data_IF_686577930635
#
_entry.id   IF_686577930635
#
_cell.length_a   1.000
_cell.length_b   1.000
_cell.length_c   1.000
_cell.angle_alpha   90.00
_cell.angle_beta   90.00
_cell.angle_gamma   90.00
#
_symmetry.space_group_name_H-M   'P 1'
#
loop_
_entity.id
_entity.type
_entity.pdbx_description
1 polymer ?
#
# COMPACT_ATOMS: atom_id res chain seq x y z
N UNK A 1 -4.13 29.13 -55.84
CA UNK A 1 -3.10 29.08 -55.02
C UNK A 1 -2.70 28.95 -53.32
N UNK A 2 -2.63 27.66 -53.09
CA UNK A 2 -2.96 26.94 -51.86
C UNK A 2 -1.83 27.11 -51.19
N UNK A 3 -1.77 27.62 -50.11
CA UNK A 3 -0.47 28.16 -49.48
C UNK A 3 0.06 26.87 -48.44
N UNK A 4 1.02 26.39 -49.13
CA UNK A 4 1.73 25.14 -48.15
C UNK A 4 2.28 25.02 -47.43
N UNK A 5 2.28 26.40 -46.90
CA UNK A 5 3.34 26.71 -45.93
C UNK A 5 2.87 26.76 -44.58
N UNK A 6 1.49 26.86 -44.45
CA UNK A 6 1.14 26.58 -42.81
C UNK A 6 0.97 25.43 -42.27
N UNK A 7 1.47 24.72 -43.06
CA UNK A 7 1.40 22.79 -42.51
C UNK A 7 2.71 22.36 -41.75
N UNK A 8 3.59 22.95 -42.15
CA UNK A 8 4.72 23.12 -41.86
C UNK A 8 5.41 23.16 -40.06
N UNK A 9 4.30 23.88 -39.58
CA UNK A 9 4.72 24.81 -38.15
C UNK A 9 3.96 24.45 -37.03
N UNK A 10 3.79 22.97 -37.09
CA UNK A 10 2.96 22.23 -36.01
C UNK A 10 3.96 20.71 -35.92
N UNK A 11 5.45 20.68 -35.81
CA UNK A 11 5.90 19.82 -35.47
C UNK A 11 5.94 20.11 -33.73
N UNK A 12 5.24 18.76 -32.97
CA UNK A 12 5.17 18.46 -31.48
C UNK A 12 6.60 18.22 -31.68
N UNK A 13 7.21 19.00 -30.62
CA UNK A 13 8.67 18.82 -29.82
C UNK A 13 8.31 17.19 -28.74
N UNK A 14 8.09 16.36 -29.84
CA UNK A 14 8.54 15.18 -29.36
C UNK A 14 10.21 15.03 -28.60
N UNK A 15 10.08 15.36 -27.67
CA UNK A 15 11.47 15.21 -26.62
C UNK A 15 12.01 13.76 -27.17
N UNK A 16 12.98 13.44 -27.45
CA UNK A 16 13.72 12.09 -27.69
C UNK A 16 13.31 11.79 -26.55
N UNK A 17 12.37 10.31 -26.34
CA UNK A 17 12.49 9.53 -25.62
C UNK A 17 13.62 8.56 -25.44
N UNK A 18 14.63 9.60 -24.90
CA UNK A 18 16.03 8.55 -24.16
C UNK A 18 15.70 7.20 -23.58
N UNK A 19 15.94 6.20 -24.05
CA UNK A 19 15.50 4.75 -23.42
C UNK A 19 16.15 4.50 -22.20
N UNK A 20 16.01 5.37 -21.22
CA UNK A 20 16.37 5.53 -19.87
C UNK A 20 15.67 4.44 -19.09
N UNK A 21 17.15 3.27 -18.77
CA UNK A 21 16.19 2.01 -17.91
C UNK A 21 16.89 2.09 -16.59
N UNK A 22 17.42 3.13 -16.30
CA UNK A 22 18.24 3.68 -14.74
C UNK A 22 17.17 4.97 -14.15
N UNK A 23 16.97 4.93 -12.97
CA UNK A 23 16.59 6.06 -12.49
C UNK A 23 17.89 6.32 -11.30
N UNK A 24 17.98 7.44 -10.25
CA UNK A 24 18.41 8.12 -9.33
C UNK A 24 17.75 8.64 -8.35
N UNK A 25 17.20 8.43 -7.19
CA UNK A 25 16.97 9.40 -5.59
C UNK A 25 18.57 9.47 -4.81
N UNK A 26 19.27 10.78 -5.24
CA UNK A 26 20.10 11.31 -4.81
C UNK A 26 20.14 12.10 -3.56
N UNK A 27 20.68 12.28 -2.47
CA UNK A 27 20.88 13.19 -1.51
C UNK A 27 21.95 14.16 -1.37
N UNK A 28 23.07 13.72 -2.55
CA UNK A 28 24.34 14.28 -2.10
C UNK A 28 24.43 14.78 -3.71
N UNK A 29 25.12 15.47 -4.32
CA UNK A 29 25.31 16.00 -5.80
C UNK A 29 26.84 15.12 -5.99
N UNK A 30 27.63 15.43 -5.28
CA UNK A 30 28.67 13.91 -5.33
C UNK A 30 28.38 12.70 -5.97
N UNK A 31 27.56 12.01 -5.04
CA UNK A 31 27.16 10.53 -5.73
C UNK A 31 26.23 11.13 -7.08
N UNK A 32 25.61 11.77 -7.44
CA UNK A 32 25.12 12.06 -8.29
C UNK A 32 25.99 12.04 -9.72
N UNK A 33 27.03 13.23 -9.49
CA UNK A 33 27.88 13.90 -10.09
C UNK A 33 28.89 12.62 -10.21
N UNK A 34 29.08 11.38 -9.52
CA UNK A 34 30.04 10.42 -9.85
C UNK A 34 28.95 9.23 -10.65
N UNK A 35 28.09 8.90 -9.89
CA UNK A 35 27.17 8.23 -10.83
C UNK A 35 26.87 8.40 -12.25
N UNK A 36 26.97 9.78 -12.56
CA UNK A 36 26.74 9.96 -13.92
C UNK A 36 28.10 10.20 -14.97
N UNK A 37 29.03 9.81 -14.02
CA UNK A 37 30.52 9.89 -14.37
C UNK A 37 30.69 8.56 -14.82
N UNK A 38 30.05 7.91 -14.24
CA UNK A 38 30.30 6.04 -14.15
C UNK A 38 29.64 5.81 -15.45
N UNK A 39 28.36 5.95 -15.81
CA UNK A 39 27.26 5.58 -16.93
C UNK A 39 27.78 6.15 -17.95
N UNK A 40 28.49 7.41 -18.06
CA UNK A 40 28.69 8.21 -18.84
C UNK A 40 30.58 7.51 -19.40
N UNK A 41 31.36 7.35 -18.85
CA UNK A 41 32.62 6.12 -19.13
C UNK A 41 32.31 5.12 -19.54
N UNK A 42 31.50 4.01 -19.72
CA UNK A 42 30.50 3.25 -20.22
C UNK A 42 30.30 2.87 -21.23
N UNK A 43 29.48 4.34 -21.44
CA UNK A 43 28.41 4.21 -22.88
C UNK A 43 27.35 4.13 -22.62
N UNK A 44 26.91 4.22 -21.31
CA UNK A 44 25.68 3.93 -20.69
C UNK A 44 24.88 5.24 -20.70
N UNK A 45 23.71 4.97 -20.69
CA UNK A 45 22.52 6.28 -21.02
C UNK A 45 22.49 6.77 -19.87
N UNK A 46 22.93 7.83 -19.46
CA UNK A 46 22.66 8.83 -18.18
C UNK A 46 21.40 8.51 -17.40
N UNK A 47 21.44 8.17 -16.39
CA UNK A 47 20.35 8.02 -15.36
C UNK A 47 19.34 9.14 -15.22
N UNK A 48 17.99 8.72 -15.55
CA UNK A 48 17.07 10.01 -14.48
C UNK A 48 17.46 10.51 -13.18
N UNK A 49 17.77 11.70 -12.50
CA UNK A 49 18.39 11.64 -11.63
C UNK A 49 16.90 13.23 -10.88
N UNK A 50 16.66 12.81 -9.53
CA UNK A 50 15.80 13.78 -8.58
C UNK A 50 16.48 13.28 -7.16
N UNK A 51 16.24 14.68 -6.68
CA UNK A 51 16.53 14.93 -5.12
C UNK A 51 15.73 13.53 -4.39
N UNK A 52 16.12 13.02 -3.69
CA UNK A 52 15.63 11.89 -2.28
C UNK A 52 14.67 12.39 -1.79
N UNK A 53 13.34 13.16 -2.35
CA UNK A 53 12.22 13.40 -1.62
C UNK A 53 10.87 12.64 -1.72
N UNK A 54 10.09 12.98 -0.81
CA UNK A 54 8.89 12.18 -1.12
C UNK A 54 7.85 11.95 -2.15
N UNK A 55 7.79 13.26 -2.78
CA UNK A 55 7.46 13.49 -3.82
C UNK A 55 8.34 13.08 -5.54
N UNK A 56 9.29 12.58 -5.59
CA UNK A 56 10.01 12.53 -6.46
C UNK A 56 9.66 10.91 -6.47
N UNK A 57 10.23 9.64 -5.80
CA UNK A 57 9.78 8.54 -6.22
C UNK A 57 8.47 8.32 -6.79
N UNK A 58 7.34 9.05 -6.47
CA UNK A 58 5.94 9.59 -7.23
C UNK A 58 6.07 9.51 -8.68
N UNK A 59 7.46 10.54 -9.36
CA UNK A 59 7.52 11.20 -10.37
C UNK A 59 7.70 9.66 -11.43
N UNK A 60 8.75 9.07 -10.34
CA UNK A 60 9.43 7.94 -11.23
C UNK A 60 8.54 7.05 -11.77
N UNK A 61 7.31 6.79 -11.72
CA UNK A 61 6.06 5.78 -11.81
C UNK A 61 5.26 6.47 -13.46
N UNK A 62 6.21 7.78 -13.96
CA UNK A 62 5.70 8.28 -15.24
C UNK A 62 6.44 7.74 -16.32
N UNK A 63 8.08 6.95 -15.70
CA UNK A 63 8.38 6.56 -17.06
C UNK A 63 8.32 5.53 -17.23
N UNK A 64 7.94 4.68 -18.24
CA UNK A 64 7.62 3.59 -18.94
C UNK A 64 8.37 2.38 -19.13
N UNK A 65 9.54 2.77 -19.61
CA UNK A 65 11.12 2.40 -19.96
C UNK A 65 11.68 1.99 -18.48
N UNK A 66 11.67 2.48 -17.59
CA UNK A 66 12.44 2.38 -16.10
C UNK A 66 12.29 1.01 -15.81
N UNK A 67 13.49 0.30 -15.29
CA UNK A 67 13.76 -1.25 -14.97
C UNK A 67 14.39 -0.97 -13.52
N UNK A 68 15.29 0.14 -13.32
CA UNK A 68 16.31 -0.01 -12.30
C UNK A 68 16.16 1.09 -11.08
N UNK A 69 15.84 1.60 -10.22
CA UNK A 69 16.17 2.76 -9.45
C UNK A 69 17.22 2.48 -7.94
N UNK A 70 18.21 3.14 -8.27
CA UNK A 70 19.33 3.54 -7.33
C UNK A 70 19.18 4.96 -6.45
N UNK A 71 19.08 4.70 -4.61
CA UNK A 71 18.44 5.52 -4.01
C UNK A 71 19.76 5.52 -3.28
N UNK A 72 20.38 6.84 -2.97
CA UNK A 72 21.12 7.04 -1.72
C UNK A 72 20.23 7.30 -0.66
N UNK A 73 21.35 6.33 0.12
CA UNK A 73 20.51 6.62 1.68
C UNK A 73 21.75 7.03 2.59
N UNK A 74 22.83 7.88 2.47
CA UNK A 74 23.90 7.49 3.18
C UNK A 74 23.55 8.50 4.00
N UNK A 75 22.86 8.79 4.32
CA UNK A 75 22.89 10.38 5.44
C UNK A 75 21.40 9.96 6.09
N UNK A 76 20.97 8.10 6.06
CA UNK A 76 20.14 7.56 6.94
C UNK A 76 20.21 7.27 8.16
N UNK A 77 19.47 7.70 9.29
CA UNK A 77 19.99 7.02 10.58
C UNK A 77 19.55 5.50 10.40
N UNK A 78 18.02 5.38 9.84
CA UNK A 78 17.83 3.77 9.42
C UNK A 78 17.73 3.55 8.09
N UNK A 79 18.84 2.61 7.34
CA UNK A 79 19.06 2.63 5.89
C UNK A 79 17.43 1.53 5.14
N UNK A 80 17.35 0.47 6.21
CA UNK A 80 16.15 -0.84 5.78
C UNK A 80 14.64 -0.22 5.94
N UNK A 81 14.14 0.82 6.99
CA UNK A 81 13.56 1.52 7.15
C UNK A 81 12.97 2.87 6.09
N UNK A 82 13.91 3.80 5.61
CA UNK A 82 13.66 4.19 4.65
C UNK A 82 13.36 4.03 3.39
N UNK A 83 14.43 2.51 3.26
CA UNK A 83 14.44 2.14 1.62
C UNK A 83 12.97 1.78 1.73
N UNK A 84 12.57 0.78 2.46
CA UNK A 84 11.05 0.18 2.74
C UNK A 84 10.42 1.62 2.29
N UNK A 85 10.12 2.59 2.99
CA UNK A 85 9.74 3.72 2.65
C UNK A 85 9.42 3.99 1.48
N UNK A 86 10.54 4.17 0.83
CA UNK A 86 10.76 4.67 -0.35
C UNK A 86 10.05 3.45 -1.52
N UNK A 87 10.27 2.74 -1.11
CA UNK A 87 10.12 1.39 -2.51
C UNK A 87 8.66 1.51 -2.23
N UNK A 88 7.68 1.52 -1.28
CA UNK A 88 6.32 1.67 -1.33
C UNK A 88 6.01 2.37 -2.30
N UNK A 89 6.64 3.66 -2.78
CA UNK A 89 6.27 4.55 -3.07
C UNK A 89 6.56 4.39 -4.92
N UNK A 90 7.52 3.31 -5.21
CA UNK A 90 7.90 3.02 -6.33
C UNK A 90 6.86 1.54 -7.15
N UNK A 91 6.96 1.74 -8.36
CA UNK A 91 6.52 0.49 -8.81
C UNK A 91 7.11 -0.68 -8.46
N UNK A 92 6.51 -1.74 -8.39
CA UNK A 92 6.93 -3.24 -7.89
C UNK A 92 7.67 -3.73 -9.09
N UNK A 93 7.48 -3.24 -9.98
CA UNK A 93 8.01 -4.26 -11.05
C UNK A 93 9.65 -3.84 -11.25
N UNK A 94 9.95 -2.70 -10.61
CA UNK A 94 11.52 -1.92 -10.43
C UNK A 94 12.46 -2.54 -9.62
N UNK A 95 13.37 -2.48 -10.54
CA UNK A 95 14.58 -3.40 -8.82
C UNK A 95 15.29 -2.10 -8.32
N UNK A 96 15.43 -1.84 -6.94
CA UNK A 96 15.59 -1.04 -6.25
C UNK A 96 16.71 -2.02 -5.70
N UNK A 97 17.75 -0.60 -5.88
CA UNK A 97 19.61 -0.63 -5.25
C UNK A 97 19.54 0.52 -4.45
N UNK A 98 20.40 -0.28 -2.93
CA UNK A 98 20.22 1.22 -2.01
C UNK A 98 21.98 1.40 -2.10
N UNK A 99 22.20 2.68 -2.25
CA UNK A 99 23.45 3.19 -1.97
C UNK A 99 23.52 3.75 -0.37
N UNK A 100 24.78 3.26 0.15
CA UNK A 100 24.90 3.61 1.87
C UNK A 100 26.08 2.62 1.94
N UNK A 101 26.75 3.79 3.16
CA UNK A 101 28.03 3.63 3.96
C UNK A 101 27.63 2.41 4.64
N UNK A 102 27.19 2.06 5.04
CA UNK A 102 26.83 1.39 6.21
C UNK A 102 27.17 -0.17 6.09
N UNK A 103 27.81 -0.98 6.55
CA UNK A 103 29.17 -1.97 6.47
C UNK A 103 28.34 -3.10 7.45
N UNK A 104 27.26 -3.01 8.30
CA UNK A 104 26.48 -3.96 9.09
C UNK A 104 25.72 -4.94 8.15
N UNK A 105 26.53 -6.45 8.63
CA UNK A 105 25.61 -7.49 7.96
C UNK A 105 24.35 -7.75 7.90
N UNK A 106 23.76 -7.32 9.32
CA UNK A 106 22.65 -7.40 9.40
C UNK A 106 21.09 -6.28 8.76
N UNK A 107 22.15 -5.26 8.31
CA UNK A 107 21.45 -4.02 7.04
C UNK A 107 21.58 -5.02 6.05
N UNK A 108 22.53 -5.37 5.81
CA UNK A 108 22.48 -5.70 4.51
C UNK A 108 21.58 -7.11 4.36
N UNK A 109 21.81 -8.05 5.04
CA UNK A 109 20.90 -8.66 5.40
C UNK A 109 19.68 -8.61 4.85
N UNK A 110 18.84 -7.77 5.66
CA UNK A 110 17.75 -7.48 6.05
C UNK A 110 16.91 -6.61 4.78
N UNK A 111 17.98 -5.57 3.89
CA UNK A 111 17.67 -5.48 2.29
C UNK A 111 17.06 -5.90 1.34
N UNK A 112 18.30 -7.36 1.74
CA UNK A 112 18.24 -8.65 0.83
C UNK A 112 16.77 -9.52 0.87
N UNK A 113 16.80 -9.46 2.20
CA UNK A 113 15.39 -10.10 2.24
C UNK A 113 13.75 -9.36 2.12
N UNK A 114 14.08 -8.24 1.84
CA UNK A 114 13.26 -7.03 1.19
C UNK A 114 13.47 -7.00 -0.40
N UNK A 115 14.29 -7.81 -0.94
CA UNK A 115 14.14 -8.05 -2.63
C UNK A 115 14.90 -6.75 -3.00
N UNK A 116 15.35 -5.87 -1.87
CA UNK A 116 16.39 -4.73 -2.45
C UNK A 116 18.05 -4.99 -2.60
N UNK A 117 18.69 -4.82 -3.59
CA UNK A 117 19.91 -4.84 -4.14
C UNK A 117 20.72 -3.56 -3.01
N UNK A 118 21.91 -3.88 -2.75
CA UNK A 118 22.92 -3.01 -2.03
C UNK A 118 24.21 -2.15 -2.08
N UNK A 119 24.51 -1.50 -3.00
CA UNK A 119 25.93 -0.52 -3.48
C UNK A 119 26.79 -0.24 -2.37
N UNK A 120 27.63 -0.78 -1.92
CA UNK A 120 28.29 -0.04 -0.59
C UNK A 120 28.85 0.91 -1.43
N UNK A 121 28.68 2.25 -0.81
CA UNK A 121 29.80 3.47 -0.81
C UNK A 121 31.05 4.15 0.04
N UNK A 122 31.65 4.89 -0.26
CA UNK A 122 32.18 4.55 -1.93
C UNK A 122 32.03 3.75 -3.01
N UNK A 123 31.73 3.58 -4.09
CA UNK A 123 32.19 2.82 -5.10
C UNK A 123 32.81 2.85 -6.26
N UNK A 124 33.98 2.59 -7.02
CA UNK A 124 34.51 3.08 -8.05
C UNK A 124 33.57 3.19 -9.35
N UNK A 125 33.78 4.06 -10.91
CA UNK A 125 32.96 3.94 -11.53
C UNK A 125 32.93 2.54 -11.95
N UNK A 126 33.63 1.48 -12.16
CA UNK A 126 33.77 0.36 -12.55
C UNK A 126 32.70 -0.47 -11.84
N UNK A 127 32.94 -0.27 -10.28
CA UNK A 127 32.12 -1.23 -9.55
C UNK A 127 30.55 -0.69 -10.14
N UNK A 128 30.05 0.53 -9.85
CA UNK A 128 28.66 0.87 -10.34
C UNK A 128 27.92 0.49 -11.30
N UNK A 129 28.90 0.12 -12.80
CA UNK A 129 28.53 0.03 -14.27
C UNK A 129 28.37 -1.43 -14.00
N UNK A 130 28.98 -2.32 -13.28
CA UNK A 130 29.50 -3.62 -13.12
C UNK A 130 28.14 -4.47 -12.33
N UNK A 131 27.56 -3.58 -11.48
CA UNK A 131 26.86 -3.51 -10.62
C UNK A 131 25.20 -3.21 -10.95
N UNK A 132 25.44 -2.41 -11.77
CA UNK A 132 23.69 -1.91 -12.63
C UNK A 132 23.71 -3.04 -13.62
N UNK A 133 24.83 -3.23 -14.49
CA UNK A 133 24.51 -4.51 -15.30
C UNK A 133 24.07 -5.82 -14.84
N UNK A 134 24.55 -6.07 -13.35
CA UNK A 134 24.03 -7.28 -13.07
C UNK A 134 23.00 -7.37 -11.91
N UNK A 135 22.26 -6.10 -11.99
CA UNK A 135 20.67 -5.83 -11.32
C UNK A 135 20.34 -5.65 -12.35
N UNK A 136 20.36 -4.99 -14.09
CA UNK A 136 19.87 -5.04 -14.85
C UNK A 136 19.06 -6.17 -15.80
N UNK A 137 20.99 -7.20 -15.97
CA UNK A 137 20.59 -8.51 -16.16
C UNK A 137 19.47 -9.58 -15.55
N UNK A 138 19.72 -9.27 -14.18
CA UNK A 138 19.18 -10.10 -13.60
C UNK A 138 17.24 -9.44 -13.34
N UNK A 139 16.93 -8.47 -13.63
CA UNK A 139 16.00 -7.79 -13.65
C UNK A 139 15.15 -8.38 -15.02
N UNK A 140 15.91 -8.73 -16.34
CA UNK A 140 15.73 -8.60 -17.30
C UNK A 140 15.12 -10.30 -17.68
N UNK A 141 16.30 -11.12 -16.58
CA UNK A 141 15.73 -12.67 -16.35
C UNK A 141 14.98 -13.49 -15.60
N UNK A 142 14.70 -12.40 -14.87
CA UNK A 142 13.39 -12.85 -14.10
C UNK A 142 12.02 -12.36 -14.27
N UNK A 143 11.93 -11.99 -15.44
CA UNK A 143 10.45 -11.54 -16.07
C UNK A 143 9.80 -12.29 -16.33
N UNK A 144 10.70 -14.00 -16.12
CA UNK A 144 9.91 -15.64 -15.56
C UNK A 144 9.40 -16.03 -14.29
N UNK A 145 10.28 -15.63 -13.31
CA UNK A 145 10.88 -16.16 -12.41
C UNK A 145 10.58 -14.84 -11.16
N UNK A 146 9.52 -15.36 -10.22
CA UNK A 146 9.28 -14.45 -8.94
C UNK A 146 10.11 -12.81 -8.73
N UNK A 147 9.27 -12.10 -8.84
CA UNK A 147 9.64 -10.72 -8.64
C UNK A 147 9.97 -10.47 -7.13
N UNK A 148 11.14 -9.90 -6.53
CA UNK A 148 11.61 -9.71 -5.61
C UNK A 148 10.81 -8.92 -3.97
N UNK A 149 10.02 -8.22 -4.85
CA UNK A 149 8.95 -7.50 -4.26
C UNK A 149 7.18 -7.96 -4.49
N UNK A 150 6.99 -8.20 -2.61
CA UNK A 150 5.40 -8.29 -2.83
C UNK A 150 4.77 -7.00 -2.24
N UNK A 151 3.62 -7.10 -3.17
CA UNK A 151 2.43 -6.43 -1.58
C UNK A 151 2.64 -6.09 -0.72
N UNK A 152 2.17 -4.96 0.05
CA UNK A 152 1.92 -5.34 1.45
C UNK A 152 1.11 -5.43 1.56
N UNK A 153 0.10 -6.78 2.60
CA UNK A 153 -1.33 -7.31 2.40
C UNK A 153 -1.28 -7.02 3.89
N UNK A 154 -2.49 -6.09 3.53
CA UNK A 154 -3.15 -5.96 5.22
C UNK A 154 -4.93 -6.01 4.86
N UNK A 155 -4.38 -7.01 6.20
CA UNK A 155 -6.47 -7.50 6.04
C UNK A 155 -7.22 -6.52 7.38
N UNK A 156 -8.19 -6.13 7.08
CA UNK A 156 -9.26 -5.33 7.27
C UNK A 156 -10.34 -6.70 8.33
N UNK A 157 -10.22 -5.91 9.62
CA UNK A 157 -11.11 -7.29 10.52
C UNK A 157 -12.05 -6.71 11.38
N UNK A 158 -12.98 -6.53 11.31
CA UNK A 158 -14.37 -6.11 11.81
C UNK A 158 -14.46 -7.27 12.92
N UNK A 159 -14.26 -6.70 14.89
CA UNK A 159 -14.70 -7.55 15.93
C UNK A 159 -16.02 -7.90 16.08
N UNK A 160 -16.93 -7.53 15.04
CA UNK A 160 -18.27 -7.75 14.89
C UNK A 160 -18.97 -7.10 13.57
N UNK A 161 -19.82 -7.23 13.26
CA UNK A 161 -20.62 -6.87 11.84
C UNK A 161 -21.42 -5.36 12.28
N UNK A 162 -20.96 -4.75 11.54
CA UNK A 162 -21.52 -3.10 11.66
C UNK A 162 -20.90 -2.19 12.63
N UNK A 163 -19.26 -2.45 12.50
CA UNK A 163 -18.47 -1.34 13.22
C UNK A 163 -17.69 -0.78 12.02
N UNK A 164 -18.18 -0.42 10.78
CA UNK A 164 -17.76 0.14 9.92
C UNK A 164 -16.09 -0.41 9.20
N UNK A 165 -16.22 -1.74 9.03
CA UNK A 165 -14.94 -2.32 8.66
C UNK A 165 -14.88 -1.74 6.97
N UNK A 166 -15.14 -2.21 6.00
CA UNK A 166 -15.86 -2.01 4.62
C UNK A 166 -15.43 -0.51 4.45
N UNK A 167 -16.38 0.26 5.55
CA UNK A 167 -15.55 1.74 5.05
C UNK A 167 -14.49 1.92 5.72
N UNK A 168 -13.99 1.74 6.29
CA UNK A 168 -12.49 2.29 6.64
C UNK A 168 -11.57 1.51 5.67
N UNK A 169 -11.74 0.45 5.29
CA UNK A 169 -11.07 -0.20 4.21
C UNK A 169 -10.98 0.20 2.98
N UNK A 170 -12.27 0.58 2.30
CA UNK A 170 -12.58 1.68 1.25
C UNK A 170 -11.93 2.64 0.88
N UNK A 171 -11.89 3.41 2.36
CA UNK A 171 -11.38 4.77 2.36
C UNK A 171 -10.38 4.90 2.52
N UNK A 172 -9.34 4.07 2.85
CA UNK A 172 -7.80 3.40 2.94
C UNK A 172 -7.51 3.50 1.66
N UNK A 173 -8.22 2.12 1.12
CA UNK A 173 -7.82 2.01 -0.69
C UNK A 173 -7.80 3.32 -1.39
N UNK A 174 -8.78 3.51 -1.28
CA UNK A 174 -8.52 4.99 -2.01
C UNK A 174 -8.25 6.41 -1.71
N UNK A 175 -7.39 6.39 -0.76
CA UNK A 175 -6.78 7.16 -0.41
C UNK A 175 -5.11 6.91 -0.89
N UNK A 176 -4.88 5.76 -0.19
CA UNK A 176 -3.95 5.23 -0.86
C UNK A 176 -3.55 4.91 -2.48
N UNK A 177 -4.54 4.85 -2.99
CA UNK A 177 -4.49 4.93 -4.67
C UNK A 177 -4.23 6.34 -5.42
N UNK A 178 -5.37 7.69 -4.39
CA UNK A 178 -5.80 8.84 -5.00
C UNK A 178 -4.86 9.12 -4.77
N UNK A 179 -4.54 9.50 -3.46
CA UNK A 179 -3.45 10.36 -2.62
C UNK A 179 -2.07 10.01 -2.65
N UNK A 180 -1.94 9.27 -2.65
CA UNK A 180 -0.07 8.62 -2.97
C UNK A 180 -0.32 7.65 -3.78
N UNK A 181 -1.18 7.65 -5.36
CA UNK A 181 -0.58 7.23 -6.13
C UNK A 181 0.21 5.96 -6.28
N UNK A 182 -0.61 5.19 -5.26
CA UNK A 182 -0.41 3.80 -5.21
C UNK A 182 -0.85 2.93 -5.55
N UNK A 183 0.02 1.94 -6.51
CA UNK A 183 -0.85 0.83 -7.02
C UNK A 183 -1.82 -0.03 -5.81
N UNK A 184 -3.08 -0.15 -5.85
CA UNK A 184 -3.41 -0.76 -4.65
C UNK A 184 -4.85 -1.78 -5.32
N UNK A 185 -4.67 -2.60 -4.58
CA UNK A 185 -5.61 -3.94 -4.88
C UNK A 185 -6.96 -3.92 -3.81
N UNK A 186 -8.12 -3.98 -3.79
CA UNK A 186 -9.06 -4.23 -2.64
C UNK A 186 -9.70 -5.51 -2.63
N UNK A 187 -9.65 -6.39 -2.21
CA UNK A 187 -10.08 -7.98 -2.12
C UNK A 187 -11.40 -7.92 -1.18
N UNK A 188 -12.19 -8.16 -1.76
CA UNK A 188 -13.58 -8.28 -0.87
C UNK A 188 -14.08 -9.92 -0.31
N UNK A 189 -13.76 -10.32 0.82
CA UNK A 189 -13.85 -11.83 1.42
C UNK A 189 -15.16 -11.49 1.72
N UNK A 190 -16.39 -10.83 1.62
CA UNK A 190 -17.46 -10.72 1.57
C UNK A 190 -18.40 -11.37 1.00
N UNK A 191 -18.95 -12.45 0.37
CA UNK A 191 -19.15 -13.04 -0.75
C UNK A 191 -20.67 -13.01 -0.87
N UNK A 192 -21.45 -12.45 0.29
CA UNK A 192 -22.90 -12.34 0.40
C UNK A 192 -23.08 -11.50 1.51
N UNK A 193 -23.85 -10.26 0.53
CA UNK A 193 -24.13 -9.32 1.26
C UNK A 193 -23.29 -8.23 1.45
N UNK A 194 -22.21 -7.86 0.17
CA UNK A 194 -20.91 -6.80 0.48
C UNK A 194 -21.42 -5.51 0.09
N UNK A 195 -21.47 -4.75 1.03
CA UNK A 195 -21.37 -3.23 0.59
C UNK A 195 -20.34 -2.28 -0.41
N UNK A 196 -19.44 -2.93 -0.44
CA UNK A 196 -18.26 -2.15 -0.70
C UNK A 196 -18.16 -1.31 -2.34
N UNK A 197 -19.72 -2.01 -2.73
CA UNK A 197 -20.09 -1.06 -4.16
C UNK A 197 -20.54 0.41 -3.72
N UNK A 198 -20.95 0.30 -2.65
CA UNK A 198 -21.91 1.33 -2.09
C UNK A 198 -21.14 2.58 -1.64
N UNK A 199 -19.83 1.87 -0.80
CA UNK A 199 -19.01 2.22 -0.23
C UNK A 199 -17.64 3.14 -0.64
N UNK A 200 -17.69 2.52 -2.29
CA UNK A 200 -16.88 3.37 -3.09
C UNK A 200 -17.40 3.61 -4.12
N UNK A 201 -18.80 3.88 -3.77
CA UNK A 201 -20.04 4.57 -5.07
C UNK A 201 -19.94 4.36 -6.28
N UNK A 202 -19.93 2.74 -6.59
CA UNK A 202 -20.18 2.21 -7.44
C UNK A 202 -21.11 2.27 -7.86
N UNK A 203 -22.03 2.54 -9.02
CA UNK A 203 -23.54 2.63 -9.16
C UNK A 203 -24.22 1.44 -10.55
N UNK A 204 -23.08 0.41 -10.82
CA UNK A 204 -23.36 -0.66 -11.72
C UNK A 204 -22.07 -1.90 -11.87
N UNK A 205 -21.55 -1.42 -10.42
CA UNK A 205 -20.69 -3.05 -9.90
C UNK A 205 -21.55 -4.25 -9.47
N UNK A 206 -20.97 -5.29 -10.28
CA UNK A 206 -20.88 -6.58 -10.09
C UNK A 206 -19.90 -7.60 -9.76
N UNK A 207 -20.35 -8.80 -8.75
CA UNK A 207 -19.20 -9.32 -8.76
C UNK A 207 -18.80 -10.34 -10.08
N UNK A 208 -17.57 -10.93 -9.67
CA UNK A 208 -17.16 -11.62 -11.27
C UNK A 208 -17.92 -13.15 -10.38
N UNK A 209 -18.76 -13.86 -11.68
CA UNK A 209 -19.20 -15.22 -11.44
C UNK A 209 -18.50 -16.15 -11.16
N UNK A 210 -17.82 -16.70 -10.45
CA UNK A 210 -16.68 -17.75 -10.65
C UNK A 210 -17.43 -19.76 -10.35
N UNK A 211 -17.27 -20.36 -11.49
CA UNK A 211 -18.09 -21.41 -11.57
C UNK A 211 -16.64 -22.43 -10.74
N UNK A 212 -17.42 -23.87 -10.45
CA UNK A 212 -16.66 -25.29 -9.87
C UNK A 212 -16.55 -25.94 -10.95
N UNK A 213 -15.70 -25.63 -11.89
CA UNK A 213 -14.86 -26.57 -12.79
C UNK A 213 -13.09 -25.78 -13.46
N UNK A 214 -12.80 -25.00 -12.55
CA UNK A 214 -11.47 -24.33 -12.15
C UNK A 214 -10.58 -24.81 -11.03
N UNK A 215 -9.92 -25.75 -10.80
CA UNK A 215 -9.28 -26.20 -9.57
C UNK A 215 -8.43 -24.84 -9.20
N UNK A 216 -8.32 -25.28 -8.09
CA UNK A 216 -7.29 -24.02 -7.38
C UNK A 216 -6.31 -24.18 -8.38
N UNK A 217 -5.15 -25.28 -8.45
CA UNK A 217 -4.31 -25.24 -8.84
C UNK A 217 -4.18 -25.05 -10.31
N UNK A 218 -5.13 -24.69 -11.01
CA UNK A 218 -5.33 -24.11 -12.42
C UNK A 218 -5.80 -22.57 -12.68
N UNK A 219 -5.62 -22.15 -11.00
CA UNK A 219 -5.45 -20.45 -11.53
C UNK A 219 -4.02 -20.17 -11.93
N UNK A 220 -4.37 -19.48 -12.55
CA UNK A 220 -3.36 -18.58 -13.77
C UNK A 220 -2.78 -17.16 -13.38
N UNK A 221 -2.18 -16.32 -13.43
CA UNK A 221 -2.11 -14.64 -14.22
C UNK A 221 -3.19 -14.47 -14.71
N UNK A 222 -3.41 -14.90 -15.60
CA UNK A 222 -4.53 -14.27 -17.55
C UNK A 222 -5.84 -14.22 -16.37
N UNK A 223 -5.88 -15.56 -15.75
CA UNK A 223 -7.48 -15.81 -15.38
C UNK A 223 -7.79 -14.57 -14.17
N UNK A 224 -6.50 -14.28 -13.09
CA UNK A 224 -6.84 -13.47 -11.84
C UNK A 224 -6.51 -12.03 -12.76
N UNK A 225 -5.78 -11.88 -13.37
CA UNK A 225 -6.17 -10.49 -14.14
C UNK A 225 -7.47 -10.10 -14.90
N UNK A 226 -8.45 -10.99 -15.23
CA UNK A 226 -9.60 -10.97 -16.02
C UNK A 226 -10.54 -11.27 -15.03
N UNK A 227 -10.45 -11.17 -13.55
CA UNK A 227 -11.31 -11.57 -12.41
C UNK A 227 -11.30 -9.97 -11.78
N UNK A 228 -10.31 -9.47 -11.80
CA UNK A 228 -9.93 -7.41 -11.12
C UNK A 228 -10.69 -7.15 -12.23
N UNK A 229 -10.82 -6.01 -11.46
CA UNK A 229 -11.52 -4.83 -11.79
C UNK A 229 -10.63 -3.12 -11.34
N UNK A 230 -10.45 -2.80 -12.78
CA UNK A 230 -10.18 -1.50 -12.45
C UNK A 230 -11.05 -0.41 -12.23
N UNK A 231 -11.32 0.50 -11.38
CA UNK A 231 -11.82 1.33 -10.48
C UNK A 231 -11.71 2.61 -10.78
N UNK A 232 -10.62 3.23 -10.67
CA UNK A 232 -9.91 4.29 -10.72
C UNK A 232 -8.32 3.79 -10.83
N UNK A 233 -7.73 5.21 -11.15
CA UNK A 233 -6.08 5.11 -11.32
C UNK A 233 -5.73 4.61 -10.16
N UNK A 234 -4.71 3.30 -10.29
CA UNK A 234 -4.00 3.29 -9.25
C UNK A 234 -5.07 2.14 -7.90
N UNK A 235 -6.39 2.15 -8.50
CA UNK A 235 -7.31 1.35 -7.65
C UNK A 235 -8.39 0.23 -8.41
N UNK A 236 -8.44 -1.03 -7.77
CA UNK A 236 -8.70 -2.13 -8.60
C UNK A 236 -9.40 -3.05 -7.39
N UNK A 237 -10.11 -3.61 -7.76
CA UNK A 237 -11.28 -4.52 -6.77
C UNK A 237 -10.78 -6.34 -7.23
N UNK A 238 -10.68 -6.89 -6.34
CA UNK A 238 -11.26 -8.31 -6.84
C UNK A 238 -11.70 -8.97 -5.83
N UNK A 239 -13.70 -9.00 -6.56
CA UNK A 239 -14.59 -9.66 -5.85
C UNK A 239 -15.23 -10.53 -7.07
N UNK A 240 -15.52 -11.66 -6.15
CA UNK A 240 -16.20 -13.20 -6.71
C UNK A 240 -17.31 -13.30 -5.97
N UNK A 241 -18.11 -13.94 -6.82
CA UNK A 241 -19.26 -14.85 -6.29
C UNK A 241 -19.51 -16.30 -6.74
N UNK A 242 -20.08 -16.98 -6.34
CA UNK A 242 -20.27 -18.70 -6.53
C UNK A 242 -21.63 -19.07 -6.41
N UNK A 243 -22.57 -19.44 -6.62
CA UNK A 243 -23.06 -20.53 -6.65
C UNK A 243 -22.81 -21.88 -6.18
N UNK A 244 -21.58 -22.06 -6.60
CA UNK A 244 -20.85 -23.66 -6.24
C UNK A 244 -20.48 -23.94 -5.67
N UNK A 245 -19.38 -22.91 -5.24
CA UNK A 245 -18.67 -23.35 -4.06
C UNK A 245 -19.02 -22.91 -2.24
N UNK A 246 -18.64 -23.62 -1.44
CA UNK A 246 -18.72 -23.48 -0.25
C UNK A 246 -18.09 -21.91 0.09
N UNK A 247 -18.54 -21.57 1.09
CA UNK A 247 -17.18 -20.26 1.31
C UNK A 247 -16.15 -20.37 1.98
N UNK A 248 -15.80 -21.37 2.60
CA UNK A 248 -14.13 -22.26 2.62
C UNK A 248 -13.79 -21.61 1.53
N UNK A 249 -14.08 -22.62 0.09
CA UNK A 249 -13.71 -22.54 -0.96
C UNK A 249 -13.52 -21.60 -1.87
N UNK A 250 -14.53 -20.81 -1.45
CA UNK A 250 -14.41 -19.32 -2.22
C UNK A 250 -13.18 -18.49 -1.50
N UNK A 251 -13.04 -18.48 -0.29
CA UNK A 251 -11.65 -17.94 0.18
C UNK A 251 -10.46 -18.70 -0.38
N UNK A 252 -10.17 -19.51 -0.45
CA UNK A 252 -9.36 -20.38 -0.69
C UNK A 252 -9.11 -19.70 -2.20
N UNK A 253 -9.93 -19.70 -3.06
CA UNK A 253 -10.32 -19.98 -4.29
C UNK A 253 -9.22 -18.26 -4.74
N UNK A 254 -10.17 -17.47 -3.47
CA UNK A 254 -10.12 -15.36 -3.65
C UNK A 254 -8.40 -15.71 -3.21
N UNK A 255 -7.72 -16.15 -1.99
CA UNK A 255 -6.43 -16.03 -2.15
C UNK A 255 -5.35 -16.28 -3.16
N UNK A 256 -6.15 -17.36 -3.59
CA UNK A 256 -5.20 -17.97 -4.99
C UNK A 256 -4.86 -16.86 -6.16
N UNK A 257 -6.17 -16.22 -6.18
CA UNK A 257 -6.12 -15.22 -7.32
C UNK A 257 -5.71 -13.73 -7.16
N UNK A 258 -5.60 -13.97 -5.43
CA UNK A 258 -4.83 -12.44 -4.99
C UNK A 258 -3.35 -12.79 -4.89
N UNK A 259 -2.84 -13.85 -5.14
CA UNK A 259 -1.41 -14.19 -5.20
C UNK A 259 -0.80 -14.27 -6.69
N UNK A 260 -1.89 -14.65 -7.36
CA UNK A 260 -1.41 -14.62 -8.85
C UNK A 260 -1.20 -13.20 -9.54
N UNK A 261 -2.15 -11.97 -8.76
CA UNK A 261 -1.53 -10.46 -9.16
C UNK A 261 -1.06 -10.05 -7.78
N UNK A 262 -0.48 -10.32 -6.61
CA UNK A 262 0.02 -9.49 -5.82
C UNK A 262 1.32 -8.72 -6.70
N UNK A 263 2.04 -8.82 -7.87
CA UNK A 263 2.87 -8.21 -7.74
C UNK A 263 2.55 -7.18 -8.64
N UNK A 264 1.12 -7.06 -9.23
CA UNK A 264 0.55 -5.61 -9.96
C UNK A 264 0.31 -4.43 -9.25
N UNK A 265 0.26 -4.56 -7.54
CA UNK A 265 0.27 -3.49 -6.36
C UNK A 265 1.08 -3.39 -5.67
N UNK A 266 0.68 -2.37 -5.03
CA UNK A 266 2.12 -2.21 -3.54
C UNK A 266 1.37 -2.30 -2.42
N UNK A 267 -0.06 -2.00 -2.48
CA UNK A 267 -0.69 -3.00 -1.65
C UNK A 267 -2.22 -3.73 -1.92
N UNK A 268 -2.14 -4.92 -1.25
CA UNK A 268 -3.36 -5.46 -1.19
C UNK A 268 -3.98 -5.22 0.24
N UNK A 269 -5.42 -4.78 -0.27
CA UNK A 269 -6.48 -4.61 1.21
C UNK A 269 -7.46 -5.33 1.34
N UNK A 270 -7.24 -6.74 2.33
CA UNK A 270 -8.27 -7.38 2.39
C UNK A 270 -9.03 -7.19 3.26
N UNK A 271 -11.05 -7.02 2.74
CA UNK A 271 -11.63 -6.50 3.75
C UNK A 271 -12.80 -8.08 4.04
N UNK A 272 -12.23 -8.40 5.35
CA UNK A 272 -12.93 -9.62 5.74
C UNK A 272 -14.37 -8.90 7.18
N UNK A 273 -15.31 -7.43 6.56
CA UNK A 273 -16.25 -7.03 7.11
C UNK A 273 -17.13 -7.89 8.15
N UNK A 274 -17.01 -9.22 6.66
CA UNK A 274 -18.50 -9.94 7.20
C UNK A 274 -18.28 -11.39 7.75
N UNK A 275 -17.07 -12.04 7.81
CA UNK A 275 -16.36 -13.10 7.55
C UNK A 275 -16.31 -13.17 9.46
N UNK A 276 -17.80 -14.21 9.35
CA UNK A 276 -17.48 -14.68 10.97
C UNK A 276 -16.57 -15.91 10.73
N UNK A 277 -15.53 -15.75 10.56
CA UNK A 277 -14.57 -16.59 10.79
C UNK A 277 -13.98 -17.22 12.01
N UNK A 278 -14.16 -18.49 12.26
CA UNK A 278 -13.82 -19.09 13.11
C UNK A 278 -12.28 -18.54 13.71
N UNK A 279 -12.03 -18.78 15.07
CA UNK A 279 -10.13 -19.08 15.17
C UNK A 279 -9.23 -19.47 14.04
N UNK A 280 -9.72 -20.70 13.79
CA UNK A 280 -8.57 -21.37 12.89
C UNK A 280 -8.68 -20.74 11.44
N UNK A 281 -9.85 -20.20 10.89
CA UNK A 281 -10.46 -19.99 9.89
C UNK A 281 -9.29 -17.97 9.33
N UNK A 282 -9.30 -17.56 10.95
CA UNK A 282 -8.81 -16.47 10.91
C UNK A 282 -7.29 -16.57 10.52
N UNK A 283 -7.11 -17.51 11.54
CA UNK A 283 -5.29 -17.64 11.64
C UNK A 283 -4.84 -18.32 10.23
N UNK A 284 -5.40 -19.08 9.44
CA UNK A 284 -5.53 -19.50 8.26
C UNK A 284 -5.27 -18.10 7.15
N UNK A 285 -6.08 -17.53 7.50
CA UNK A 285 -6.29 -15.74 6.50
C UNK A 285 -5.59 -14.72 6.43
N UNK A 286 -4.98 -14.96 7.80
CA UNK A 286 -3.79 -14.18 7.91
C UNK A 286 -2.51 -14.66 8.00
N UNK A 287 -1.75 -15.55 7.47
CA UNK A 287 -0.83 -16.49 7.21
C UNK A 287 -0.19 -15.68 6.40
N UNK A 288 -0.55 -15.20 5.29
CA UNK A 288 0.06 -14.45 4.25
C UNK A 288 0.23 -12.73 4.83
N UNK A 289 -1.13 -12.21 5.58
CA UNK A 289 -0.93 -11.35 5.85
C UNK A 289 0.10 -10.36 6.38
N UNK A 290 0.67 -9.14 6.18
CA UNK A 290 2.19 -8.44 6.86
C UNK A 290 1.48 -7.51 7.95
N UNK A 291 -0.09 -7.18 7.96
CA UNK A 291 -0.55 -6.58 9.26
C UNK A 291 -2.00 -6.31 9.27
N UNK A 292 -2.53 -6.87 10.42
CA UNK A 292 -3.78 -6.78 11.05
C UNK A 292 -4.67 -5.30 11.45
N UNK A 293 -5.18 -5.07 10.26
CA UNK A 293 -6.14 -3.79 11.33
C UNK A 293 -7.65 -4.51 11.73
N UNK A 294 -7.31 -3.94 12.97
CA UNK A 294 -9.00 -4.51 13.80
C UNK A 294 -9.73 -3.47 14.28
N UNK A 295 -11.08 -3.36 13.43
CA UNK A 295 -12.04 -2.37 13.74
C UNK A 295 -13.26 -2.38 14.09
N UNK A 296 -13.14 -1.61 15.75
CA UNK A 296 -14.05 -2.05 16.64
C UNK A 296 -15.09 -0.73 17.21
N UNK A 297 -15.83 -0.66 17.70
CA UNK A 297 -17.17 0.97 18.01
C UNK A 297 -16.74 0.84 19.44
N UNK A 298 -17.03 1.72 20.32
CA UNK A 298 -17.36 2.15 21.31
C UNK A 298 -18.56 1.25 22.04
N UNK A 299 -18.58 0.27 22.23
CA UNK A 299 -19.27 -0.76 22.84
C UNK A 299 -18.63 -1.64 23.87
N UNK A 300 -19.56 -1.92 24.65
CA UNK A 300 -18.56 -3.01 25.64
C UNK A 300 -18.79 -4.26 25.42
N UNK A 301 -19.33 -4.63 24.06
CA UNK A 301 -19.51 -6.06 23.15
C UNK A 301 -18.04 -5.94 22.65
N UNK A 302 -17.83 -4.75 21.47
CA UNK A 302 -16.78 -4.67 20.32
C UNK A 302 -15.22 -4.78 21.98
N UNK A 303 -15.36 -4.12 22.77
CA UNK A 303 -14.23 -4.28 23.44
C UNK A 303 -13.95 -6.05 23.99
N UNK A 304 -14.79 -6.37 24.55
CA UNK A 304 -14.79 -7.67 24.86
C UNK A 304 -14.13 -8.76 23.34
N UNK A 305 -14.57 -8.54 22.34
CA UNK A 305 -14.37 -9.06 21.04
C UNK A 305 -12.63 -8.80 20.48
N UNK A 306 -12.66 -7.75 20.72
CA UNK A 306 -11.47 -7.03 20.39
C UNK A 306 -10.44 -7.90 21.34
N UNK A 307 -10.43 -7.99 22.75
CA UNK A 307 -9.69 -8.53 23.97
C UNK A 307 -9.31 -10.05 23.11
N UNK A 308 -10.44 -11.22 23.13
CA UNK A 308 -10.28 -12.23 22.35
C UNK A 308 -9.62 -12.24 20.96
N UNK A 309 -9.84 -11.43 20.18
CA UNK A 309 -9.14 -11.92 18.70
C UNK A 309 -7.83 -11.36 19.14
N UNK A 310 -7.40 -10.27 19.51
CA UNK A 310 -6.39 -10.25 19.71
C UNK A 310 -5.34 -11.20 20.46
N UNK A 311 -5.94 -11.64 21.43
CA UNK A 311 -5.26 -12.34 22.40
C UNK A 311 -5.05 -13.87 21.60
N UNK A 312 -6.00 -14.29 20.56
CA UNK A 312 -6.03 -15.24 20.14
C UNK A 312 -4.64 -14.81 18.84
N UNK A 313 -5.06 -14.15 18.07
CA UNK A 313 -3.59 -13.55 16.79
C UNK A 313 -2.70 -13.66 17.99
N UNK A 314 -2.21 -13.37 19.13
CA UNK A 314 -0.91 -13.01 19.37
C UNK A 314 -0.63 -14.73 19.57
N UNK A 315 -1.47 -14.90 19.82
CA UNK A 315 -0.98 -16.56 20.37
C UNK A 315 -0.65 -17.52 19.15
N UNK A 316 -1.23 -17.23 18.39
CA UNK A 316 -0.81 -18.24 17.10
C UNK A 316 -0.04 -18.07 16.12
N UNK A 317 -0.13 -16.23 16.25
CA UNK A 317 0.49 -15.28 15.04
C UNK A 317 1.47 -14.33 15.75
N UNK A 318 2.72 -14.44 16.80
CA UNK A 318 3.40 -13.62 17.67
C UNK A 318 4.10 -12.15 16.93
N UNK A 319 4.34 -12.61 15.52
CA UNK A 319 5.06 -11.38 14.48
C UNK A 319 4.13 -10.38 14.50
N UNK A 320 2.84 -10.86 14.02
CA UNK A 320 1.72 -10.28 13.54
C UNK A 320 1.91 -8.60 14.15
N UNK A 321 1.75 -7.57 13.13
CA UNK A 321 1.29 -6.07 13.57
C UNK A 321 0.14 -5.96 13.62
N UNK A 322 -0.27 -5.59 14.94
CA UNK A 322 -1.56 -5.60 15.08
C UNK A 322 -1.94 -3.90 15.03
N UNK A 323 -2.78 -3.08 14.27
CA UNK A 323 -3.17 -2.03 14.52
C UNK A 323 -4.88 -2.14 15.31
N UNK A 324 -5.13 -1.30 16.00
CA UNK A 324 -6.27 -1.23 16.60
C UNK A 324 -7.48 0.24 16.03
N UNK A 325 -8.21 -0.03 15.70
CA UNK A 325 -9.23 1.33 15.00
C UNK A 325 -10.12 1.74 15.91
N UNK A 326 -10.55 2.12 16.73
CA UNK A 326 -11.60 3.02 17.63
C UNK A 326 -13.00 3.59 16.20
N UNK A 327 -13.79 3.20 16.11
CA UNK A 327 -14.56 3.47 14.96
C UNK A 327 -15.93 3.93 15.56
N UNK A 328 -16.19 5.44 15.56
CA UNK A 328 -17.70 5.83 16.62
C UNK A 328 -18.64 6.04 15.20
N UNK A 329 -19.13 5.08 15.55
CA UNK A 329 -20.55 4.85 14.90
C UNK A 329 -21.72 5.56 15.05
N UNK A 330 -21.55 6.39 16.24
CA UNK A 330 -22.60 6.97 17.06
C UNK A 330 -22.05 8.26 17.06
N UNK A 331 -22.78 9.06 18.13
CA UNK A 331 -22.26 10.23 18.70
C UNK A 331 -21.84 9.84 19.78
N UNK A 332 -20.52 11.04 20.12
CA UNK A 332 -19.46 10.27 21.71
C UNK A 332 -20.74 10.41 22.94
N UNK A 333 -21.74 11.00 23.07
CA UNK A 333 -22.75 11.07 24.03
C UNK A 333 -23.64 9.53 24.09
N UNK A 334 -23.55 9.15 22.88
CA UNK A 334 -24.32 7.81 22.74
C UNK A 334 -23.52 6.26 23.08
N UNK A 335 -22.04 6.54 22.93
CA UNK A 335 -20.75 5.75 23.36
C UNK A 335 -21.08 4.99 24.47
N UNK A 336 -21.13 4.03 24.76
CA UNK A 336 -20.86 3.16 26.22
C UNK A 336 -19.77 2.75 26.79
N UNK A 337 -18.33 3.25 25.90
CA UNK A 337 -16.86 2.87 26.13
C UNK A 337 -16.14 4.60 25.56
N UNK A 338 -15.60 5.12 26.75
CA UNK A 338 -14.71 5.87 26.38
C UNK A 338 -13.37 5.14 25.86
N UNK A 339 -12.69 6.12 25.50
CA UNK A 339 -10.92 6.08 25.36
C UNK A 339 -10.12 5.93 26.65
N UNK A 340 -10.44 6.41 27.74
CA UNK A 340 -9.86 5.77 29.23
C UNK A 340 -10.28 3.90 29.45
N UNK A 341 -11.59 3.61 28.90
CA UNK A 341 -12.36 2.31 29.59
C UNK A 341 -11.33 1.32 28.71
N UNK A 342 -11.17 1.61 27.15
CA UNK A 342 -10.21 1.34 26.47
C UNK A 342 -8.63 0.75 26.73
N UNK A 343 -8.20 1.53 27.58
CA UNK A 343 -7.15 1.91 28.12
C UNK A 343 -7.42 0.78 29.59
N UNK A 344 -8.00 1.35 30.20
CA UNK A 344 -8.81 0.38 31.44
C UNK A 344 -8.41 -1.10 31.17
N UNK A 345 -9.24 -1.59 30.04
CA UNK A 345 -9.77 -2.93 29.74
C UNK A 345 -8.80 -3.63 28.80
N UNK A 346 -8.44 -2.69 27.90
CA UNK A 346 -7.45 -3.35 26.94
C UNK A 346 -6.43 -3.26 26.96
N UNK A 347 -5.42 -2.07 28.08
CA UNK A 347 -4.13 -2.41 28.10
C UNK A 347 -3.46 -1.54 27.78
N UNK A 348 -3.86 -0.92 27.12
CA UNK A 348 -3.21 0.04 25.80
C UNK A 348 -4.28 1.19 25.22
N UNK A 349 -4.25 2.02 25.32
CA UNK A 349 -4.96 3.31 23.70
C UNK A 349 -4.73 2.32 22.10
N UNK A 350 -5.99 2.89 21.53
CA UNK A 350 -6.53 2.45 20.16
C UNK A 350 -5.63 3.11 19.35
N UNK A 351 -5.09 2.31 18.37
CA UNK A 351 -3.30 3.19 17.63
C UNK A 351 -4.47 4.41 16.75
N UNK A 352 -5.58 4.50 16.63
CA UNK A 352 -6.44 5.43 15.83
C UNK A 352 -7.72 5.39 16.15
N UNK A 353 -8.37 6.55 16.28
CA UNK A 353 -9.39 6.93 16.31
C UNK A 353 -10.51 7.98 14.97
N UNK A 354 -11.62 6.92 14.78
CA UNK A 354 -12.25 7.61 13.58
C UNK A 354 -13.14 7.99 14.53
N UNK A 355 -13.65 9.83 14.18
CA UNK A 355 -14.60 9.95 14.83
C UNK A 355 -15.98 9.97 13.82
N UNK A 356 -17.02 9.87 14.60
CA UNK A 356 -18.36 10.14 14.31
C UNK A 356 -18.59 11.68 13.38
N UNK A 357 -19.39 10.81 12.40
CA UNK A 357 -19.70 12.44 11.70
C UNK A 357 -20.98 11.76 10.25
N UNK A 358 -22.25 12.97 11.07
CA UNK A 358 -23.43 12.78 10.69
C UNK A 358 -23.28 12.83 8.66
N UNK A 359 -22.51 13.76 8.74
CA UNK A 359 -22.89 13.38 6.78
C UNK A 359 -21.80 12.45 5.89
N UNK A 360 -21.17 11.56 6.45
CA UNK A 360 -20.59 10.66 5.85
C UNK A 360 -21.61 9.96 5.12
N UNK A 361 -22.77 9.16 5.01
CA UNK A 361 -23.91 9.11 4.14
C UNK A 361 -23.66 9.89 3.36
N UNK A 362 -23.73 10.79 3.25
CA UNK A 362 -24.13 11.76 1.88
C UNK A 362 -22.37 12.19 1.20
N UNK A 363 -21.85 12.15 1.54
CA UNK A 363 -20.25 11.62 1.01
C UNK A 363 -20.25 10.79 0.26
N UNK A 364 -20.61 8.53 0.96
CA UNK A 364 -20.58 8.22 0.65
C UNK A 364 -21.50 8.23 -0.76
N UNK A 365 -22.65 8.60 -0.57
CA UNK A 365 -23.95 8.56 -1.58
C UNK A 365 -23.57 9.77 -2.96
N UNK A 366 -22.39 10.83 -2.37
CA UNK A 366 -21.76 11.58 -3.28
C UNK A 366 -20.54 10.90 -4.35
N UNK A 367 -20.16 9.75 -3.66
CA UNK A 367 -18.81 9.12 -3.98
C UNK A 367 -17.73 10.04 -3.74
N UNK A 368 -17.43 10.90 -2.73
CA UNK A 368 -16.78 11.55 -2.63
C UNK A 368 -15.27 11.03 -1.53
N UNK A 369 -14.79 11.19 -1.47
CA UNK A 369 -13.28 10.61 -0.71
C UNK A 369 -13.02 11.58 0.63
N UNK A 370 -14.09 10.76 2.02
CA UNK A 370 -13.92 11.46 3.15
C UNK A 370 -13.01 11.56 3.11
N UNK A 371 -11.46 11.56 3.30
CA UNK A 371 -10.28 12.18 3.50
C UNK A 371 -9.96 13.55 2.68
N UNK A 372 -10.79 13.46 1.53
CA UNK A 372 -10.35 15.17 0.77
C UNK A 372 -11.63 15.75 1.49
N UNK A 373 -12.65 15.06 2.17
CA UNK A 373 -14.18 16.43 2.43
C UNK A 373 -13.05 17.17 4.29
N UNK A 374 -14.29 17.99 4.67
CA UNK A 374 -14.03 18.56 5.86
C UNK A 374 -14.85 17.66 7.11
N UNK A 375 -14.56 16.13 7.33
CA UNK A 375 -15.44 15.44 7.61
C UNK A 375 -14.54 15.23 8.84
N UNK A 376 -15.55 14.66 10.01
CA UNK A 376 -14.88 14.77 11.49
C UNK A 376 -14.04 13.18 11.46
N UNK A 377 -14.38 12.78 10.58
CA UNK A 377 -13.47 11.05 10.27
C UNK A 377 -12.22 11.64 9.31
N UNK A 378 -12.08 12.15 9.12
CA UNK A 378 -10.58 12.58 8.01
C UNK A 378 -9.44 12.43 8.58
N UNK A 379 -9.42 13.02 10.02
CA UNK A 379 -8.04 12.88 10.98
C UNK A 379 -7.90 11.72 10.89
N UNK A 380 -8.33 11.03 11.59
CA UNK A 380 -8.32 9.76 12.41
C UNK A 380 -7.95 8.76 10.89
N UNK A 381 -8.81 8.57 9.62
CA UNK A 381 -8.33 7.92 8.57
C UNK A 381 -7.11 8.65 7.71
N UNK A 382 -6.70 9.32 7.83
CA UNK A 382 -5.51 10.06 7.66
C UNK A 382 -4.22 9.39 8.19
N UNK A 383 -4.50 9.34 10.11
CA UNK A 383 -3.83 8.76 10.54
C UNK A 383 -3.63 7.40 10.61
N UNK A 384 -4.59 6.97 10.07
CA UNK A 384 -4.62 4.88 9.41
C UNK A 384 -3.76 5.04 8.78
N UNK A 385 -3.95 5.30 7.58
CA UNK A 385 -2.81 5.29 6.40
C UNK A 385 -1.63 6.00 6.64
N UNK A 386 -1.53 7.14 7.21
CA UNK A 386 -0.24 7.05 8.23
C UNK A 386 0.97 5.96 8.73
N UNK A 387 0.21 5.61 9.81
CA UNK A 387 0.43 4.48 10.53
C UNK A 387 0.64 3.34 9.43
N UNK A 388 -0.08 2.75 8.33
CA UNK A 388 -0.24 2.05 7.50
C UNK A 388 1.43 1.87 7.01
N UNK A 389 1.18 3.26 6.02
CA UNK A 389 3.15 3.76 5.20
C UNK A 389 3.92 3.98 6.20
N UNK A 390 4.25 3.46 7.25
CA UNK A 390 5.08 3.29 8.16
C UNK A 390 5.84 4.66 8.83
N UNK A 391 4.72 5.95 8.86
CA UNK A 391 5.02 7.18 8.37
C UNK A 391 5.10 7.56 10.68
N UNK A 392 5.69 8.55 10.91
CA UNK A 392 5.51 9.01 12.03
C UNK A 392 4.39 9.54 12.33
N UNK A 393 3.44 8.97 13.07
CA UNK A 393 2.40 9.99 13.15
C UNK A 393 2.86 11.20 14.74
N UNK A 394 3.37 12.26 14.27
CA UNK A 394 3.60 12.92 15.10
C UNK A 394 2.70 13.65 15.70
N UNK A 395 1.70 13.27 16.89
CA UNK A 395 0.40 13.75 17.40
C UNK A 395 0.97 15.22 17.96
N UNK A 396 0.44 15.92 16.81
CA UNK A 396 0.71 17.56 17.63
C UNK A 396 -0.67 17.54 18.77
N UNK A 397 -0.16 17.91 19.72
CA UNK A 397 -0.60 18.44 21.05
C UNK A 397 -1.60 19.43 20.92
N UNK A 398 -2.81 19.57 20.82
CA UNK A 398 -3.67 20.71 20.63
C UNK A 398 -2.98 22.28 21.96
N UNK A 399 -2.08 21.59 22.14
CA UNK A 399 -1.75 22.74 22.87
C UNK A 399 -0.44 23.92 22.76
N UNK A 400 -0.72 24.92 22.10
CA UNK A 400 0.41 25.81 21.72
C UNK A 400 -0.60 26.73 21.17
N UNK A 401 -1.75 27.30 20.93
CA UNK A 401 -1.84 28.68 20.14
C UNK A 401 -2.43 29.61 21.66
N UNK A 402 -2.71 29.05 22.99
CA UNK A 402 -3.16 29.87 23.84
C UNK A 402 -2.02 30.24 24.73
N UNK A 403 -0.34 30.30 24.50
CA UNK A 403 0.29 30.54 24.80
C UNK A 403 0.62 32.10 24.27
N UNK A 404 0.02 32.62 23.18
CA UNK A 404 0.41 33.83 22.36
C UNK A 404 -0.71 34.84 22.61
N UNK A 405 -1.32 34.44 23.64
CA UNK A 405 -2.45 35.70 24.29
C UNK A 405 -2.07 36.07 25.81
N UNK A 406 -1.26 35.53 25.91
CA UNK A 406 -0.42 36.26 27.12
C UNK A 406 0.83 36.73 26.90
N UNK A 407 1.12 37.81 26.30
CA UNK A 407 2.27 39.08 26.62
C UNK A 407 1.63 40.19 26.22
#
# INVERSE_FOLDING_TARGET
>A
MFNLVDKLSAKDEQTPQVDNHCAVLFQSEDCRAHLYKAFRFEGLPEPVAFENQPASALKLAEFVNLKVVMIELNDSDNVVRDAQQIALKLPTHLSVVVIGSEDAITTIRALKDLGFYYLFWPASEIEVTDFYRSVLHNHVQRQGVARNRKAKQIAFVGVKGGVGTSLIASEVSRCLAKQYSLPTLLVDHTYTGSNLDVMLGLKKFQKRNVQKGTLVSAVDTALASNLVQSLENNLSILAVESQDFSRGELHEYTQALTKQVEQNSSFIIEDYSHSALTQQELSRALADVDSLVLVFDATVSSLRELNRIVGSVQAELPTMTIVTVMNHTRPSNAASVSKADVVKHFGQAANCHVEFDHKANQYLLQGELITETRSEMQLGLTQLVAILLGEQVVQKSKTSWLSWLKR
#
